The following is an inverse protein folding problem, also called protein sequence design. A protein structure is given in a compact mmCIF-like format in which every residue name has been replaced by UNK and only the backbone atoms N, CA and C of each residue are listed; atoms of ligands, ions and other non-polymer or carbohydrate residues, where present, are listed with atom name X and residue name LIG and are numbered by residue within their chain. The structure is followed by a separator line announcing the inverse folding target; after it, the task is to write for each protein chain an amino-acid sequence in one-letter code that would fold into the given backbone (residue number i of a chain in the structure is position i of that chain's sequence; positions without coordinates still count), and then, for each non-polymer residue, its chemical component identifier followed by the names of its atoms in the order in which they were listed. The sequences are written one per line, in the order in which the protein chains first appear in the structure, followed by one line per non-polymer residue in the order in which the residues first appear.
data_IF_683934800530
#
_entry.id   IF_683934800530
#
_cell.length_a   1.000
_cell.length_b   1.000
_cell.length_c   1.000
_cell.angle_alpha   90.00
_cell.angle_beta   90.00
_cell.angle_gamma   90.00
#
_symmetry.space_group_name_H-M   'P 1'
#
loop_
_entity.id
_entity.type
_entity.pdbx_description
1 polymer ?
#
# COMPACT_ATOMS: atom_id res chain seq x y z
N UNK A 1 14.69 -6.64 0.28
CA UNK A 1 13.50 -5.99 -0.25
C UNK A 1 13.69 -4.41 0.15
N UNK A 2 13.06 -3.70 -0.52
CA UNK A 2 13.28 -2.19 -1.08
C UNK A 2 11.66 -1.27 -0.52
N UNK A 3 11.82 -0.39 0.20
CA UNK A 3 10.68 0.43 -0.36
C UNK A 3 9.89 0.67 -1.70
N UNK A 4 8.46 0.61 -1.85
CA UNK A 4 7.97 0.68 -3.28
C UNK A 4 8.44 -0.53 -4.31
N UNK A 5 8.97 -2.13 -3.60
CA UNK A 5 9.13 -3.52 -4.28
C UNK A 5 7.25 -3.57 -3.91
N UNK A 6 6.50 -4.14 -5.00
CA UNK A 6 5.41 -4.80 -4.80
C UNK A 6 5.46 -6.28 -4.87
N UNK A 7 4.67 -6.91 -4.16
CA UNK A 7 4.85 -8.11 -3.68
C UNK A 7 3.48 -8.81 -3.55
N UNK A 8 3.30 -10.39 -4.20
CA UNK A 8 2.41 -11.17 -3.17
C UNK A 8 2.87 -11.41 -1.60
N UNK A 9 2.02 -11.11 -0.84
CA UNK A 9 1.95 -11.92 0.43
C UNK A 9 0.98 -12.80 0.72
N UNK A 10 1.08 -13.84 1.94
CA UNK A 10 0.06 -14.37 2.05
C UNK A 10 -0.39 -14.30 3.62
N UNK A 11 -1.39 -13.14 3.58
CA UNK A 11 -1.83 -12.14 4.39
C UNK A 11 -3.67 -13.14 4.47
N UNK A 12 -3.86 -13.58 6.03
CA UNK A 12 -5.16 -14.71 5.62
C UNK A 12 -5.16 -15.43 4.01
N UNK A 13 -5.18 -14.34 3.15
CA UNK A 13 -5.57 -15.11 1.89
C UNK A 13 -4.34 -14.27 0.99
N UNK A 14 -4.05 -15.54 -0.18
CA UNK A 14 -2.77 -14.14 -1.19
C UNK A 14 -3.28 -12.80 -1.52
N UNK A 15 -2.80 -11.55 -1.21
CA UNK A 15 -2.86 -10.40 -1.76
C UNK A 15 -1.61 -9.54 -2.33
N UNK A 16 -1.80 -8.92 -2.85
CA UNK A 16 -0.86 -7.96 -3.49
C UNK A 16 -0.67 -6.84 -1.89
N UNK A 17 0.45 -6.38 -2.00
CA UNK A 17 1.06 -5.11 -0.83
C UNK A 17 2.40 -4.50 -1.66
N UNK A 18 2.67 -3.02 -1.18
CA UNK A 18 3.74 -2.43 -1.34
C UNK A 18 4.43 -2.33 -0.25
N UNK A 19 5.04 -2.67 -0.01
CA UNK A 19 6.37 -1.84 1.00
C UNK A 19 6.68 -0.96 1.21
N UNK A 20 6.69 -0.16 2.59
CA UNK A 20 6.78 0.85 2.73
C UNK A 20 8.18 0.90 3.14
N UNK A 21 8.45 0.11 4.13
CA UNK A 21 10.01 -0.23 5.10
C UNK A 21 10.04 -1.59 5.34
N UNK A 22 11.05 -1.74 5.33
CA UNK A 22 11.91 -2.57 6.18
C UNK A 22 13.28 -2.66 6.80
N UNK A 23 12.81 -3.32 8.44
CA UNK A 23 14.06 -3.34 9.22
C UNK A 23 14.26 -5.08 9.75
N UNK A 24 15.61 -5.42 8.86
CA UNK A 24 15.82 -6.79 9.70
C UNK A 24 14.74 -7.64 9.21
N UNK A 25 14.06 -8.29 9.93
CA UNK A 25 12.92 -9.63 9.81
C UNK A 25 11.28 -9.15 9.85
N UNK A 26 11.14 -7.51 9.93
CA UNK A 26 9.88 -7.32 9.53
C UNK A 26 9.49 -5.92 8.93
N UNK A 27 8.74 -5.95 7.43
CA UNK A 27 8.58 -4.82 6.69
C UNK A 27 7.14 -4.58 6.97
N UNK A 28 7.14 -3.08 7.35
CA UNK A 28 5.43 -2.51 6.82
C UNK A 28 5.35 -2.60 5.31
N UNK A 29 3.72 -3.17 5.20
CA UNK A 29 3.64 -2.62 3.77
C UNK A 29 2.00 -2.21 3.80
N UNK A 30 1.55 -1.68 2.66
CA UNK A 30 0.20 -1.77 2.57
C UNK A 30 -0.39 -2.69 1.30
N UNK A 31 -1.56 -3.10 1.88
CA UNK A 31 -2.51 -3.87 0.97
C UNK A 31 -2.68 -2.88 -0.17
N UNK A 32 -2.68 -3.93 -1.93
CA UNK A 32 -3.65 -3.25 -2.51
C UNK A 32 -4.55 -3.70 -2.37
N UNK A 33 -5.84 -2.92 -2.52
CA UNK A 33 -7.13 -3.17 -2.58
C UNK A 33 -8.17 -2.95 -3.95
N UNK A 34 -9.04 -3.20 -3.91
CA UNK A 34 -9.95 -2.51 -4.46
C UNK A 34 -10.40 -1.08 -4.73
N UNK A 35 -10.36 -0.55 -5.82
CA UNK A 35 -10.53 0.98 -5.80
C UNK A 35 -12.35 1.20 -5.25
N UNK A 36 -12.31 2.27 -4.35
CA UNK A 36 -14.00 2.58 -3.35
C UNK A 36 -15.27 2.65 -4.52
N UNK A 37 -14.49 3.25 -5.86
CA UNK A 37 -15.69 3.40 -6.67
C UNK A 37 -17.00 4.88 -6.93
N UNK A 38 -16.47 5.61 -5.87
CA UNK A 38 -16.70 6.17 -5.60
C UNK A 38 -15.76 7.90 -5.09
N UNK A 39 -16.39 9.01 -4.93
CA UNK A 39 -15.54 9.87 -4.52
C UNK A 39 -15.33 10.13 -3.20
N UNK A 40 -14.14 10.26 -2.41
CA UNK A 40 -13.87 9.79 -1.33
C UNK A 40 -13.90 11.19 -0.34
N UNK A 41 -14.21 12.33 -0.92
CA UNK A 41 -14.23 13.75 -0.44
C UNK A 41 -13.37 13.62 0.95
N UNK A 42 -12.16 13.87 0.52
CA UNK A 42 -11.04 13.91 1.07
C UNK A 42 -11.06 13.17 2.30
N UNK A 43 -11.35 11.96 2.50
CA UNK A 43 -12.00 11.41 4.18
C UNK A 43 -10.51 10.46 3.75
N UNK A 44 -9.71 9.92 2.40
CA UNK A 44 -9.18 9.31 2.01
C UNK A 44 -8.53 9.62 0.31
N UNK A 45 -7.00 9.31 -0.09
CA UNK A 45 -6.97 9.03 -1.19
C UNK A 45 -6.55 7.54 -1.64
N UNK A 46 -6.81 7.33 -2.82
CA UNK A 46 -6.66 6.18 -3.61
C UNK A 46 -5.17 6.50 -4.80
N UNK A 47 -4.14 5.71 -4.24
CA UNK A 47 -3.34 5.82 -5.30
C UNK A 47 -3.33 4.49 -6.24
N UNK A 48 -3.92 4.27 -7.64
CA UNK A 48 -3.98 3.37 -8.43
C UNK A 48 -2.37 2.15 -8.50
N UNK A 49 -2.55 0.95 -8.33
CA UNK A 49 -1.60 0.26 -8.48
C UNK A 49 -2.07 -1.10 -9.57
N UNK A 50 -1.32 -1.46 -10.30
CA UNK A 50 -2.13 -2.30 -11.11
C UNK A 50 -1.17 -3.22 -12.36
N UNK A 51 -1.20 -3.38 -13.55
CA UNK A 51 -0.93 -3.69 -14.56
C UNK A 51 0.86 -3.08 -14.88
N UNK A 52 0.89 -1.82 -14.82
CA UNK A 52 2.11 -1.31 -14.61
C UNK A 52 3.03 -1.11 -13.75
N UNK A 53 2.76 -2.22 -12.93
CA UNK A 53 3.68 -2.36 -11.20
C UNK A 53 3.88 -4.07 -11.44
N UNK A 54 3.03 -4.72 -12.25
CA UNK A 54 3.38 -6.43 -12.61
C UNK A 54 2.08 -6.90 -11.67
N UNK A 55 1.07 -6.54 -11.22
CA UNK A 55 -0.12 -7.13 -11.14
C UNK A 55 -1.13 -7.49 -12.49
N UNK A 56 -1.51 -8.53 -12.50
CA UNK A 56 -2.67 -8.78 -13.12
C UNK A 56 -4.02 -8.20 -13.00
N UNK A 57 -4.60 -8.00 -11.87
CA UNK A 57 -5.36 -7.37 -11.76
C UNK A 57 -4.86 -5.51 -11.00
N UNK A 58 -6.16 -4.67 -11.33
CA UNK A 58 -5.94 -3.29 -10.89
C UNK A 58 -6.57 -2.88 -9.96
N UNK A 59 -5.53 -2.32 -8.98
CA UNK A 59 -6.66 -1.72 -7.67
C UNK A 59 -5.52 -0.47 -6.91
N UNK A 60 -5.75 -0.69 -5.68
CA UNK A 60 -5.73 0.87 -5.32
C UNK A 60 -4.48 1.04 -3.86
N UNK A 61 -3.81 1.53 -3.19
CA UNK A 61 -3.41 1.72 -2.16
C UNK A 61 -4.37 2.68 -1.62
N UNK A 62 -4.79 2.78 -0.49
CA UNK A 62 -5.73 3.91 0.11
C UNK A 62 -5.19 4.27 1.40
N UNK A 63 -5.25 5.63 1.38
CA UNK A 63 -4.35 6.10 2.70
C UNK A 63 -5.51 6.97 3.22
N UNK A 64 -6.18 7.11 4.71
CA UNK A 64 -6.75 7.71 4.80
C UNK A 64 -6.18 8.46 5.77
N UNK A 65 -7.27 10.26 5.27
CA UNK A 65 -6.60 11.28 6.33
C UNK A 65 -7.40 11.51 7.26
N UNK A 66 -6.27 12.03 8.86
CA UNK A 66 -6.61 12.08 10.35
C UNK A 66 -8.03 13.34 10.03
N UNK A 67 -8.91 12.89 10.91
CA UNK A 67 -9.98 13.84 11.25
C UNK A 67 -10.62 14.12 12.11
N UNK A 68 -11.00 15.20 12.99
CA UNK A 68 -11.68 15.41 14.21
C UNK A 68 -12.50 13.83 14.07
N UNK A 69 -13.10 13.24 14.94
CA UNK A 69 -14.33 12.54 15.36
C UNK A 69 -14.35 10.95 14.26
N UNK A 70 -13.48 10.80 13.91
CA UNK A 70 -12.61 9.55 12.76
C UNK A 70 -11.78 8.57 13.29
N UNK A 71 -11.96 7.43 13.03
CA UNK A 71 -10.76 6.67 13.31
C UNK A 71 -10.25 6.43 11.95
N UNK A 72 -9.38 6.45 11.72
CA UNK A 72 -7.98 5.97 10.22
C UNK A 72 -8.10 4.33 10.43
N UNK A 73 -9.27 4.14 8.85
CA UNK A 73 -8.92 2.22 8.63
C UNK A 73 -8.12 2.79 7.33
N UNK A 74 -6.77 2.39 7.86
CA UNK A 74 -5.58 1.59 6.82
C UNK A 74 -5.14 0.41 6.22
N UNK A 75 -4.92 -0.07 5.45
CA UNK A 75 -4.48 -0.94 4.90
C UNK A 75 -3.21 -1.58 5.03
N UNK A 76 -3.02 -0.98 6.53
CA UNK A 76 -1.10 -1.66 6.67
C UNK A 76 -1.06 -2.80 7.39
N UNK A 77 -0.32 -3.55 7.58
CA UNK A 77 0.39 -4.75 7.53
C UNK A 77 1.95 -4.72 7.99
N UNK A 78 2.06 -5.54 9.36
CA UNK A 78 3.59 -5.64 9.05
C UNK A 78 3.62 -7.17 8.67
N UNK A 79 4.50 -7.20 7.59
CA UNK A 79 4.91 -8.76 7.57
C UNK A 79 6.18 -9.02 7.77
N UNK A 80 6.13 -10.38 8.13
CA UNK A 80 7.79 -11.21 7.76
C UNK A 80 8.07 -11.80 6.34
N UNK A 81 9.73 -11.93 6.58
CA UNK A 81 10.07 -12.74 5.00
C UNK A 81 9.38 -13.73 4.33
N UNK A 82 8.55 -14.26 5.29
CA UNK A 82 8.18 -15.50 5.26
C UNK A 82 6.69 -15.49 4.85
N UNK A 83 6.09 -14.38 4.45
CA UNK A 83 4.72 -13.95 4.48
C UNK A 83 4.49 -13.22 2.98
N UNK A 84 6.08 -12.93 2.52
CA UNK A 84 6.01 -12.50 1.39
C UNK A 84 6.91 -13.28 0.10
N UNK A 85 5.96 -13.84 -0.78
CA UNK A 85 6.08 -15.15 -1.35
C UNK A 85 6.86 -14.93 -2.53
N UNK A 86 6.16 -13.55 -3.68
CA UNK A 86 6.99 -12.98 -4.45
C UNK A 86 6.54 -11.99 -5.40
N UNK A 87 7.64 -11.62 -5.68
CA UNK A 87 8.00 -10.14 -5.93
C UNK A 87 7.07 -10.07 -7.54
N UNK A 88 6.07 -8.95 -7.86
CA UNK A 88 5.28 -8.92 -8.66
C UNK A 88 6.22 -7.59 -9.59
N UNK A 89 6.21 -6.56 -8.89
CA UNK A 89 7.30 -5.61 -9.65
C UNK A 89 7.51 -4.37 -8.88
N UNK A 90 8.03 -3.04 -9.28
CA UNK A 90 7.90 -2.39 -7.98
C UNK A 90 7.93 -0.58 -8.72
N UNK A 91 7.31 0.20 -7.74
CA UNK A 91 6.39 1.24 -8.33
C UNK A 91 7.77 2.55 -8.64
N UNK A 92 7.12 3.22 -9.92
CA UNK A 92 8.09 3.98 -10.29
C UNK A 92 8.57 5.48 -9.25
N UNK A 93 9.75 6.12 -9.45
CA UNK A 93 10.17 6.68 -9.12
C UNK A 93 9.17 8.11 -8.08
N UNK A 94 8.20 8.28 -9.43
CA UNK A 94 7.26 9.37 -9.42
C UNK A 94 6.34 8.50 -8.63
N UNK A 95 5.15 7.47 -8.89
CA UNK A 95 4.51 7.05 -8.35
C UNK A 95 4.98 6.77 -6.34
N UNK A 96 5.85 6.58 -6.37
CA UNK A 96 6.60 6.47 -5.29
C UNK A 96 6.91 7.77 -4.35
N UNK A 97 7.37 8.49 -4.94
CA UNK A 97 6.81 10.19 -4.47
C UNK A 97 5.44 10.39 -4.40
N UNK A 98 4.90 9.90 -4.93
CA UNK A 98 3.37 10.53 -4.55
C UNK A 98 2.63 9.61 -3.68
N UNK A 99 3.22 8.26 -3.07
CA UNK A 99 3.16 7.61 -1.60
C UNK A 99 3.23 8.08 -1.08
N UNK A 100 4.51 8.70 -0.91
CA UNK A 100 4.98 9.27 0.30
C UNK A 100 4.78 10.70 0.93
N UNK A 101 4.05 11.49 -0.68
CA UNK A 101 3.27 12.42 0.21
C UNK A 101 1.77 11.91 0.59
N UNK A 102 1.30 11.01 0.09
CA UNK A 102 -0.18 10.56 0.78
C UNK A 102 -0.07 9.85 2.28
N UNK A 103 1.54 9.13 2.26
CA UNK A 103 1.48 8.75 3.76
C UNK A 103 1.78 9.89 4.73
N UNK A 104 2.29 10.83 4.33
CA UNK A 104 2.70 12.01 5.17
C UNK A 104 1.26 12.90 5.66
N UNK A 105 0.61 12.83 4.53
CA UNK A 105 -1.18 13.62 4.53
C UNK A 105 -1.94 12.70 5.84
N UNK A 106 -1.27 11.39 5.40
CA UNK A 106 -2.22 10.62 6.56
C UNK A 106 -1.61 10.23 7.83
N UNK A 107 -0.75 11.42 7.96
CA UNK A 107 0.28 11.01 9.29
C UNK A 107 0.97 9.42 9.75
N UNK A 108 1.45 8.52 8.92
CA UNK A 108 1.87 7.50 8.67
C UNK A 108 3.46 7.51 8.78
N UNK A 109 4.09 8.60 8.19
CA UNK A 109 5.17 8.55 8.08
C UNK A 109 5.38 10.28 8.59
#
# INVERSE_FOLDING_TARGET
MQRGEVWWADIDERRPVVLLSGEASEFRAMQVVAPAGIELGGVAAELAVGACEGLPLEGVLRVAFPRPGLIPCTWLVTLTRKDLVEQAGVLSSAKLGDLQELLHLGGLE
#
